data_IF_633024658500
#
_entry.id   IF_633024658500
#
_cell.length_a   1.000
_cell.length_b   1.000
_cell.length_c   1.000
_cell.angle_alpha   90.00
_cell.angle_beta   90.00
_cell.angle_gamma   90.00
#
_symmetry.space_group_name_H-M   'P 1'
#
loop_
_entity.id
_entity.type
_entity.pdbx_description
1 polymer ?
#
# COMPACT_ATOMS: atom_id res chain seq x y z
N UNK A 1 14.57 19.97 15.61
CA UNK A 1 14.46 18.78 15.50
C UNK A 1 13.74 18.58 14.34
N UNK A 2 14.16 17.72 13.05
CA UNK A 2 13.71 17.97 11.58
C UNK A 2 12.48 18.13 11.66
N UNK A 3 11.66 19.13 10.82
CA UNK A 3 10.46 19.12 10.65
C UNK A 3 9.28 17.53 10.53
N UNK A 4 9.71 16.71 9.72
CA UNK A 4 9.81 15.27 9.72
C UNK A 4 9.22 14.23 10.69
N UNK A 5 10.11 14.79 12.12
CA UNK A 5 10.08 13.71 13.12
C UNK A 5 8.80 13.78 13.63
N UNK A 6 8.42 15.26 13.92
CA UNK A 6 7.01 15.83 14.23
C UNK A 6 6.06 15.37 13.22
N UNK A 7 6.07 15.63 11.57
CA UNK A 7 5.09 15.10 11.06
C UNK A 7 4.82 13.60 11.18
N UNK A 8 6.01 12.59 11.84
CA UNK A 8 5.68 11.39 11.60
C UNK A 8 4.97 11.30 13.19
N UNK A 9 5.45 11.51 14.06
CA UNK A 9 4.54 11.86 15.41
C UNK A 9 3.27 12.25 15.59
N UNK A 10 3.28 13.05 14.70
CA UNK A 10 1.60 13.38 14.82
C UNK A 10 0.79 12.39 13.76
N UNK A 11 1.24 12.35 12.32
CA UNK A 11 1.09 11.09 11.95
C UNK A 11 0.41 9.86 13.15
N UNK A 12 1.57 9.14 13.47
CA UNK A 12 0.94 8.25 14.27
C UNK A 12 0.34 8.29 15.50
N UNK A 13 -0.13 9.64 16.09
CA UNK A 13 -0.95 9.72 17.15
C UNK A 13 -2.46 9.84 16.20
N UNK A 14 -2.61 10.19 15.17
CA UNK A 14 -3.92 10.18 14.05
C UNK A 14 -4.39 9.44 14.19
N UNK A 15 -3.25 8.23 13.63
CA UNK A 15 -4.00 6.41 13.36
C UNK A 15 -3.90 5.91 15.15
N UNK A 16 -3.63 6.17 15.67
CA UNK A 16 -4.02 5.52 17.07
C UNK A 16 -5.68 6.21 17.12
N UNK A 17 -5.61 7.69 17.42
CA UNK A 17 -6.89 8.12 17.44
C UNK A 17 -8.29 8.09 16.48
N UNK A 18 -7.86 7.57 14.99
CA UNK A 18 -8.50 7.20 14.11
C UNK A 18 -9.15 5.56 14.22
N UNK A 19 -8.14 4.66 15.17
CA UNK A 19 -8.51 3.02 15.53
C UNK A 19 -7.57 2.74 13.99
N UNK A 20 -7.33 3.78 13.27
CA UNK A 20 -6.38 2.78 12.13
C UNK A 20 -5.05 1.14 12.52
N UNK A 21 -5.10 1.72 13.72
CA UNK A 21 -3.94 1.10 14.15
C UNK A 21 -4.86 -0.59 14.53
N UNK A 22 -5.74 0.00 15.14
CA UNK A 22 -7.06 -1.19 15.71
C UNK A 22 -7.49 -2.24 14.40
N UNK A 23 -7.92 -1.59 13.64
CA UNK A 23 -8.28 -1.66 12.30
C UNK A 23 -6.80 -2.64 11.74
N UNK A 24 -5.93 -2.97 11.46
CA UNK A 24 -4.79 -3.10 11.09
C UNK A 24 -4.23 -4.48 11.85
N UNK A 25 -4.28 -4.56 12.82
CA UNK A 25 -4.05 -5.98 13.84
C UNK A 25 -5.18 -6.57 13.54
N UNK A 26 -6.64 -5.93 13.51
CA UNK A 26 -7.44 -6.94 12.92
C UNK A 26 -7.59 -7.39 12.02
N UNK A 27 -7.51 -6.92 10.84
CA UNK A 27 -6.88 -7.17 9.33
C UNK A 27 -6.10 -8.14 9.65
N UNK A 28 -4.74 -8.41 10.25
CA UNK A 28 -3.84 -9.62 10.02
C UNK A 28 -4.62 -10.41 10.90
N UNK A 29 -5.35 -10.51 12.04
CA UNK A 29 -6.01 -11.42 12.76
C UNK A 29 -6.91 -12.07 11.35
N UNK A 30 -7.96 -11.34 10.88
CA UNK A 30 -8.67 -11.97 10.08
C UNK A 30 -7.90 -12.81 9.04
N UNK A 31 -6.80 -12.54 8.49
CA UNK A 31 -5.93 -13.27 7.44
C UNK A 31 -5.28 -14.29 8.35
N UNK A 32 -4.79 -14.50 9.66
CA UNK A 32 -4.14 -15.48 10.25
C UNK A 32 -5.47 -16.25 10.45
N UNK A 33 -6.92 -16.04 10.75
CA UNK A 33 -8.03 -16.96 10.61
C UNK A 33 -8.22 -17.78 9.48
N UNK A 34 -7.88 -16.99 8.46
CA UNK A 34 -7.75 -18.13 7.12
C UNK A 34 -6.05 -18.66 6.43
N UNK A 35 -5.69 -18.98 6.84
CA UNK A 35 -4.38 -19.25 6.74
C UNK A 35 -4.58 -20.34 7.68
N UNK A 36 -4.13 -20.36 8.80
CA UNK A 36 -4.31 -21.86 10.37
C UNK A 36 -5.00 -22.44 9.71
N UNK A 37 -6.31 -22.48 9.57
CA UNK A 37 -7.26 -23.34 9.09
C UNK A 37 -6.48 -24.29 7.78
N UNK A 38 -5.62 -23.98 7.03
CA UNK A 38 -5.58 -24.50 5.62
C UNK A 38 -4.18 -25.51 5.89
N UNK A 39 -4.22 -26.50 4.83
CA UNK A 39 -3.16 -27.24 4.96
C UNK A 39 -1.38 -26.78 4.93
N UNK A 40 -0.21 -26.91 5.02
CA UNK A 40 1.00 -27.03 4.59
C UNK A 40 1.28 -26.15 3.31
N UNK A 41 0.76 -27.01 2.46
CA UNK A 41 0.63 -26.90 0.99
C UNK A 41 0.10 -25.94 0.37
N UNK A 42 -1.27 -25.57 1.20
CA UNK A 42 -1.90 -24.93 0.78
C UNK A 42 -1.23 -23.57 1.10
N UNK A 43 -1.11 -23.22 2.20
CA UNK A 43 -0.86 -21.74 2.80
C UNK A 43 0.42 -21.13 2.16
N UNK A 44 1.55 -22.01 1.81
CA UNK A 44 2.44 -21.74 1.20
C UNK A 44 2.20 -20.77 -0.50
N UNK A 45 1.01 -21.87 -0.86
CA UNK A 45 0.24 -21.07 -2.41
C UNK A 45 -0.86 -19.80 -1.97
N UNK A 46 -1.67 -19.34 -0.77
CA UNK A 46 -2.36 -18.65 -0.70
C UNK A 46 -1.72 -17.42 0.13
N UNK A 47 -0.18 -17.38 0.59
CA UNK A 47 0.43 -16.40 1.25
C UNK A 47 1.00 -15.01 0.39
N UNK A 48 1.24 -15.25 -0.40
CA UNK A 48 1.36 -14.34 -1.32
C UNK A 48 -0.17 -13.65 -1.64
N UNK A 49 -1.06 -14.17 -2.52
CA UNK A 49 -2.38 -13.43 -2.32
C UNK A 49 -2.55 -12.86 -0.94
N UNK A 50 -3.03 -13.36 0.07
CA UNK A 50 -3.41 -12.59 1.21
C UNK A 50 -2.38 -11.74 1.88
N UNK A 51 -1.19 -11.78 1.49
CA UNK A 51 -0.31 -10.42 1.70
C UNK A 51 -0.89 -9.64 0.75
N UNK A 52 -0.86 -9.51 -0.45
CA UNK A 52 -1.28 -8.69 -1.80
C UNK A 52 -2.80 -7.97 -1.36
N UNK A 53 -3.19 -8.98 -0.66
CA UNK A 53 -4.74 -8.19 0.07
C UNK A 53 -4.33 -7.63 1.04
N UNK A 54 -3.58 -7.68 1.98
CA UNK A 54 -3.63 -6.65 3.01
C UNK A 54 -2.62 -5.75 2.58
N UNK A 55 -1.70 -5.77 2.00
CA UNK A 55 -1.17 -4.46 1.15
C UNK A 55 -1.86 -3.67 0.54
N UNK A 56 -3.28 -4.33 -0.40
CA UNK A 56 -4.91 -3.32 -0.59
C UNK A 56 -5.46 -2.79 0.41
N UNK A 57 -5.51 -3.51 1.39
CA UNK A 57 -6.43 -3.13 2.60
C UNK A 57 -5.82 -1.91 3.30
N UNK A 58 -4.14 -1.96 4.01
CA UNK A 58 -3.74 -0.87 4.01
C UNK A 58 -3.14 0.30 3.32
N UNK A 59 -2.49 -0.16 2.25
CA UNK A 59 -1.99 0.74 1.01
C UNK A 59 -2.97 1.30 0.75
N UNK A 60 -3.86 0.90 0.41
CA UNK A 60 -4.93 1.85 -0.64
C UNK A 60 -6.56 2.24 0.40
N UNK A 61 -6.69 1.58 1.09
CA UNK A 61 -8.04 1.74 1.44
C UNK A 61 -7.57 3.14 3.08
N UNK A 62 -6.53 2.27 3.83
CA UNK A 62 -6.08 3.37 5.01
C UNK A 62 -5.93 4.45 4.33
N UNK A 63 -5.08 4.37 3.67
CA UNK A 63 -4.50 6.16 3.02
C UNK A 63 -5.49 6.79 2.49
N UNK A 64 -6.26 6.46 1.71
CA UNK A 64 -7.58 7.31 1.66
C UNK A 64 -8.84 7.28 2.59
N UNK A 65 -8.63 6.41 3.42
CA UNK A 65 -9.67 6.92 4.77
C UNK A 65 -9.02 8.09 5.48
N UNK A 66 -7.72 7.76 6.03
CA UNK A 66 -6.88 9.29 6.53
C UNK A 66 -7.13 10.20 5.82
N UNK A 67 -6.87 10.02 4.73
CA UNK A 67 -6.93 12.01 4.06
C UNK A 67 -8.48 11.99 4.14
N UNK A 68 -9.39 11.37 3.85
CA UNK A 68 -11.14 11.89 4.27
C UNK A 68 -10.94 12.03 5.57
N UNK A 69 -10.66 11.72 6.41
CA UNK A 69 -10.73 11.78 7.95
C UNK A 69 -10.14 13.86 8.05
N UNK A 70 -8.99 13.28 7.48
CA UNK A 70 -8.46 14.95 7.85
C UNK A 70 -9.16 15.96 6.63
N UNK A 71 -9.63 15.65 5.91
CA UNK A 71 -11.25 16.94 5.04
C UNK A 71 -11.81 16.99 5.68
N UNK A 72 -12.78 15.77 6.87
CA UNK A 72 -13.81 16.20 7.96
C UNK A 72 -12.93 17.13 8.78
N UNK A 73 -12.18 16.65 10.02
CA UNK A 73 -11.54 17.61 10.88
C UNK A 73 -11.33 18.77 10.27
N UNK A 74 -10.75 19.08 9.08
CA UNK A 74 -10.54 20.36 8.33
C UNK A 74 -8.93 20.63 8.93
N UNK A 75 -8.31 19.65 9.43
CA UNK A 75 -6.85 19.33 9.90
C UNK A 75 -5.93 19.82 8.45
N UNK A 76 -6.70 18.93 7.14
CA UNK A 76 -5.81 19.35 6.53
C UNK A 76 -5.84 20.88 5.99
N UNK A 77 -6.69 22.14 6.15
CA UNK A 77 -6.41 23.43 6.25
C UNK A 77 -5.18 24.04 7.00
N UNK A 78 -5.19 23.29 8.28
CA UNK A 78 -4.39 23.75 9.14
C UNK A 78 -2.54 23.38 8.51
N UNK A 79 -2.76 21.99 7.87
CA UNK A 79 -1.86 21.46 7.20
C UNK A 79 -1.24 22.13 6.52
N UNK A 80 -1.96 23.02 5.79
CA UNK A 80 -1.59 24.44 4.46
C UNK A 80 -1.08 25.44 5.01
N UNK A 81 -1.62 25.36 6.39
CA UNK A 81 -1.29 26.89 6.98
C UNK A 81 -0.19 27.12 7.42
N UNK A 82 0.92 25.34 7.60
CA UNK A 82 1.63 25.24 8.54
C UNK A 82 2.91 25.29 7.46
N UNK A 83 4.75 25.79 7.56
CA UNK A 83 5.61 25.56 7.10
C UNK A 83 6.16 24.58 6.51
N UNK A 84 5.20 23.45 6.88
CA UNK A 84 5.50 22.06 6.30
C UNK A 84 5.16 21.49 4.71
N UNK A 85 6.49 21.04 4.25
CA UNK A 85 6.25 20.72 2.79
C UNK A 85 4.95 19.61 2.69
N UNK A 86 4.83 19.86 1.14
CA UNK A 86 3.88 18.59 0.66
C UNK A 86 4.65 16.98 1.16
N UNK A 87 6.10 17.47 0.35
CA UNK A 87 6.63 15.91 0.65
C UNK A 87 7.89 15.14 1.74
N UNK A 88 7.16 16.44 2.54
CA UNK A 88 7.24 15.65 4.20
C UNK A 88 6.37 15.52 4.88
N UNK A 89 4.99 15.90 4.84
CA UNK A 89 3.46 15.76 4.85
C UNK A 89 3.64 14.26 4.20
N UNK A 90 3.32 13.71 3.04
CA UNK A 90 3.30 12.73 1.72
C UNK A 90 4.32 11.65 2.66
N UNK A 91 5.82 11.76 2.61
CA UNK A 91 6.47 10.99 3.10
C UNK A 91 6.06 10.75 5.01
N UNK A 92 6.00 11.19 5.49
CA UNK A 92 5.34 11.21 6.75
C UNK A 92 4.53 10.04 6.62
N UNK A 93 3.34 10.20 6.71
CA UNK A 93 2.37 9.58 5.80
C UNK A 93 2.21 7.92 5.48
N UNK A 94 3.27 7.86 4.35
CA UNK A 94 3.89 6.80 3.50
C UNK A 94 4.46 6.13 4.65
N UNK A 95 5.58 6.34 5.29
CA UNK A 95 6.43 6.21 6.24
C UNK A 95 5.65 5.06 7.83
N UNK A 96 4.59 5.57 8.29
CA UNK A 96 3.62 5.03 9.16
C UNK A 96 2.99 4.13 8.90
N UNK A 97 2.00 4.32 7.59
CA UNK A 97 1.83 3.30 7.24
C UNK A 97 2.20 2.23 6.45
N UNK A 98 3.58 2.35 5.93
CA UNK A 98 4.56 1.29 5.36
C UNK A 98 4.96 0.30 6.83
N UNK A 99 5.38 1.50 7.49
CA UNK A 99 5.43 0.63 8.98
C UNK A 99 4.35 -0.10 9.73
N UNK A 100 3.14 0.21 9.70
CA UNK A 100 2.26 -0.93 9.97
C UNK A 100 2.10 -1.93 9.10
N UNK A 101 1.84 -1.63 7.66
CA UNK A 101 1.71 -2.93 6.94
C UNK A 101 2.42 -3.66 7.01
N UNK A 102 4.02 -3.61 6.95
CA UNK A 102 5.10 -4.27 7.44
C UNK A 102 5.06 -5.26 8.52
N UNK A 103 4.56 -4.55 9.54
CA UNK A 103 4.54 -5.28 10.45
C UNK A 103 3.76 -6.31 10.95
N UNK A 104 2.64 -5.94 10.36
CA UNK A 104 1.40 -6.94 9.98
C UNK A 104 1.80 -8.19 9.30
N UNK A 105 2.16 -8.17 8.14
CA UNK A 105 2.73 -8.78 7.27
C UNK A 105 3.79 -9.85 7.92
N UNK A 106 5.05 -9.22 8.28
CA UNK A 106 5.88 -9.83 9.37
C UNK A 106 5.23 -10.88 10.30
N UNK A 107 4.74 -10.27 10.67
CA UNK A 107 3.58 -11.17 12.38
C UNK A 107 2.76 -12.40 11.86
N UNK A 108 1.97 -11.97 10.53
CA UNK A 108 1.10 -12.62 9.82
C UNK A 108 2.08 -14.00 9.53
N UNK A 109 3.08 -13.77 9.11
CA UNK A 109 3.74 -14.89 7.88
C UNK A 109 4.93 -15.86 9.00
N UNK A 110 4.84 -14.91 9.88
CA UNK A 110 6.08 -15.61 10.62
C UNK A 110 5.35 -16.73 11.44
N UNK A 111 4.21 -16.41 11.91
CA UNK A 111 3.24 -17.22 12.68
C UNK A 111 2.40 -18.12 11.77
N UNK A 112 2.49 -17.97 10.49
CA UNK A 112 1.65 -18.91 9.64
C UNK A 112 2.72 -19.78 9.39
N UNK A 113 4.14 -19.37 8.92
CA UNK A 113 4.84 -20.23 8.15
C UNK A 113 6.00 -20.07 9.44
N UNK A 114 6.11 -20.07 10.17
CA UNK A 114 7.84 -19.98 10.89
C UNK A 114 9.11 -19.03 10.23
N UNK A 115 9.91 -19.75 9.86
CA UNK A 115 11.26 -19.58 9.48
C UNK A 115 11.01 -20.43 7.92
N UNK A 116 9.95 -20.44 7.21
CA UNK A 116 9.95 -21.79 5.78
C UNK A 116 9.87 -20.61 4.93
N UNK A 117 10.33 -19.71 5.32
CA UNK A 117 9.96 -18.93 4.02
C UNK A 117 11.18 -17.76 4.01
N UNK A 118 11.24 -17.28 2.58
CA UNK A 118 12.69 -16.04 2.47
C UNK A 118 12.33 -14.63 2.69
N UNK A 119 12.77 -13.91 3.94
CA UNK A 119 12.49 -13.10 4.13
C UNK A 119 13.02 -11.41 2.92
N UNK A 120 14.18 -11.93 2.64
CA UNK A 120 14.51 -10.68 1.64
C UNK A 120 13.40 -10.61 0.55
N UNK A 121 12.84 -11.01 -0.48
CA UNK A 121 12.16 -10.91 -1.20
C UNK A 121 10.67 -10.62 -1.03
N UNK A 122 10.10 -11.09 0.15
CA UNK A 122 8.90 -10.61 1.27
C UNK A 122 9.18 -9.27 1.37
N UNK A 123 9.85 -9.15 2.11
CA UNK A 123 9.92 -7.52 2.40
C UNK A 123 9.71 -6.57 1.50
N UNK A 124 10.49 -7.27 0.59
CA UNK A 124 10.86 -5.38 -1.28
C UNK A 124 9.27 -6.28 -1.43
N UNK A 125 8.89 -6.76 -1.77
CA UNK A 125 7.76 -7.18 -2.38
C UNK A 125 6.50 -6.85 -1.24
N UNK A 126 6.37 -6.67 -0.04
CA UNK A 126 5.34 -5.64 0.73
C UNK A 126 6.00 -4.11 0.62
N UNK A 127 6.96 -4.01 0.52
CA UNK A 127 7.64 -3.03 0.43
C UNK A 127 6.95 -2.12 -0.74
N UNK A 128 7.43 -2.58 -1.30
CA UNK A 128 7.13 -2.30 -3.27
C UNK A 128 5.64 -2.12 -3.59
N UNK A 129 5.05 -2.97 -3.02
CA UNK A 129 3.59 -3.48 -3.18
C UNK A 129 2.44 -2.57 -2.33
N UNK A 130 3.50 -1.85 -1.12
CA UNK A 130 2.19 -1.62 -0.08
C UNK A 130 2.95 0.56 -0.47
N UNK A 131 3.56 0.47 -1.35
CA UNK A 131 3.87 1.91 -1.73
C UNK A 131 3.21 2.34 -2.73
N UNK A 132 3.20 1.08 -3.75
CA UNK A 132 2.43 1.39 -4.90
C UNK A 132 0.74 1.89 -4.50
N UNK A 133 0.28 1.07 -3.74
CA UNK A 133 -0.99 0.72 -2.80
C UNK A 133 -1.50 2.33 -2.79
N UNK A 134 -0.21 2.57 -1.47
CA UNK A 134 -0.26 3.68 -1.09
C UNK A 134 -0.68 5.08 -1.36
N UNK A 135 0.15 5.13 -2.89
CA UNK A 135 0.11 6.66 -3.72
C UNK A 135 -1.25 6.54 -4.50
N UNK A 136 -1.48 5.13 -4.96
CA UNK A 136 -2.94 5.00 -6.09
C UNK A 136 -3.80 5.43 -5.14
N UNK A 137 -3.95 5.06 -3.86
CA UNK A 137 -5.14 5.23 -2.98
C UNK A 137 -5.36 6.25 -2.62
N UNK A 138 -4.10 7.14 -2.20
CA UNK A 138 -4.15 8.66 -2.13
C UNK A 138 -4.46 9.72 -3.50
N UNK A 139 -3.91 9.27 -4.41
CA UNK A 139 -3.95 9.84 -5.42
C UNK A 139 -5.62 10.12 -6.00
N UNK A 140 -6.33 8.72 -5.69
CA UNK A 140 -7.02 8.58 -6.10
C UNK A 140 -8.38 9.24 -5.49
N UNK A 141 -7.94 9.06 -4.28
CA UNK A 141 -8.81 10.19 -3.27
C UNK A 141 -8.84 11.92 -3.04
N UNK A 142 -7.89 12.12 -3.93
CA UNK A 142 -7.78 13.38 -4.13
C UNK A 142 -8.93 14.54 -4.78
N UNK A 143 -9.29 14.00 -5.62
CA UNK A 143 -10.52 14.44 -6.28
C UNK A 143 -12.27 14.74 -5.99
N UNK A 144 -12.11 13.59 -4.64
CA UNK A 144 -13.58 13.53 -4.66
C UNK A 144 -13.65 14.27 -2.80
N UNK A 145 -14.95 14.21 -2.87
CA UNK A 145 -15.23 15.33 -1.36
C UNK A 145 -15.93 14.16 -0.18
N UNK A 146 -16.25 13.04 -0.79
CA UNK A 146 -17.02 12.27 -0.19
C UNK A 146 -16.43 10.47 -0.25
N UNK A 147 -16.50 9.70 0.86
CA UNK A 147 -15.45 8.52 1.08
C UNK A 147 -16.56 7.50 0.05
N UNK A 148 -17.59 7.69 0.25
CA UNK A 148 -18.61 7.00 -1.12
C UNK A 148 -18.61 6.88 -2.54
N UNK A 149 -18.46 8.58 -3.05
CA UNK A 149 -17.99 8.42 -4.18
C UNK A 149 -17.05 7.87 -4.71
N UNK A 150 -15.83 8.03 -3.82
CA UNK A 150 -14.98 7.82 -4.27
C UNK A 150 -14.67 5.93 -4.20
N UNK A 151 -15.37 5.35 -3.20
CA UNK A 151 -15.61 3.77 -2.75
C UNK A 151 -15.76 3.64 -4.59
N UNK A 152 -16.87 3.87 -4.99
CA UNK A 152 -17.30 3.59 -6.19
C UNK A 152 -16.65 3.86 -7.93
N UNK A 153 -15.74 4.78 -7.44
CA UNK A 153 -14.76 5.32 -8.34
C UNK A 153 -13.29 4.37 -8.89
N UNK A 154 -13.32 3.81 -7.94
CA UNK A 154 -11.80 3.30 -7.38
C UNK A 154 -11.58 2.11 -7.70
N UNK A 155 -12.79 1.44 -7.60
CA UNK A 155 -13.04 0.24 -8.53
C UNK A 155 -11.85 -0.50 -9.20
N UNK A 156 -11.95 1.38 -10.78
CA UNK A 156 -11.15 0.84 -11.59
C UNK A 156 -9.71 0.62 -11.48
N UNK A 157 -9.07 1.89 -10.78
CA UNK A 157 -7.89 1.98 -11.09
C UNK A 157 -7.71 0.40 -9.35
N UNK A 158 -8.68 0.03 -8.95
CA UNK A 158 -8.26 -0.70 -8.17
C UNK A 158 -8.04 -2.18 -8.59
N UNK A 159 -9.11 -2.79 -9.31
CA UNK A 159 -9.11 -3.74 -10.14
C UNK A 159 -7.96 -3.99 -11.12
N UNK A 160 -7.14 -2.73 -12.12
CA UNK A 160 -6.52 -3.10 -12.95
C UNK A 160 -4.95 -3.21 -12.00
N UNK A 161 -5.33 -2.42 -10.85
CA UNK A 161 -3.86 -2.56 -10.06
C UNK A 161 -3.70 -4.25 -9.13
N UNK A 162 -4.75 -5.07 -8.83
CA UNK A 162 -5.15 -6.46 -9.09
C UNK A 162 -5.12 -7.47 -9.75
N UNK A 163 -5.33 -6.56 -11.20
CA UNK A 163 -4.98 -7.64 -12.47
C UNK A 163 -3.71 -8.99 -12.30
N UNK A 164 -2.90 -8.44 -11.40
CA UNK A 164 -1.57 -9.14 -11.69
C UNK A 164 -1.95 -10.90 -11.23
N UNK A 165 -2.77 -10.69 -9.79
CA UNK A 165 -2.98 -12.26 -9.24
C UNK A 165 -3.74 -12.93 -10.23
N UNK A 166 -4.09 -12.68 -11.46
CA UNK A 166 -5.20 -13.61 -12.24
C UNK A 166 -3.50 -14.35 -13.10
N UNK A 167 -2.64 -13.46 -13.13
CA UNK A 167 -1.37 -14.27 -13.63
C UNK A 167 -0.76 -15.12 -12.72
N UNK A 168 -0.35 -15.31 -11.21
CA UNK A 168 -0.19 -15.72 -10.81
C UNK A 168 -1.03 -17.08 -10.48
N UNK A 169 -2.23 -16.75 -10.41
CA UNK A 169 -2.95 -18.14 -10.23
C UNK A 169 -3.18 -18.74 -11.72
N UNK A 170 -1.91 -18.67 -12.82
CA UNK A 170 -2.39 -19.10 -13.97
C UNK A 170 -3.62 -18.99 -14.83
N UNK A 171 -4.71 -18.67 -14.01
CA UNK A 171 -5.97 -18.41 -15.23
C UNK A 171 -5.97 -17.21 -16.11
N UNK A 172 -5.16 -16.14 -16.29
CA UNK A 172 -4.78 -15.09 -17.45
C UNK A 172 -2.95 -14.94 -17.74
N UNK A 173 -2.28 -16.00 -18.01
CA UNK A 173 -0.71 -15.56 -18.06
C UNK A 173 -0.33 -14.60 -19.15
N UNK A 174 -1.30 -13.68 -19.48
CA UNK A 174 -0.80 -12.52 -20.23
C UNK A 174 0.43 -12.26 -20.13
N UNK A 175 1.19 -11.80 -20.96
CA UNK A 175 2.48 -10.33 -20.87
C UNK A 175 2.52 -9.33 -20.85
N UNK A 176 0.94 -8.67 -21.23
CA UNK A 176 0.49 -7.62 -20.89
C UNK A 176 0.49 -7.25 -19.17
N UNK A 177 0.44 -8.03 -18.47
CA UNK A 177 0.30 -8.10 -17.09
C UNK A 177 1.58 -7.44 -16.49
N UNK A 178 2.42 -7.83 -17.00
CA UNK A 178 3.85 -6.98 -16.77
C UNK A 178 3.84 -5.35 -17.19
N UNK A 179 2.49 -5.05 -17.49
CA UNK A 179 2.72 -3.41 -17.36
C UNK A 179 1.77 -2.89 -16.40
N UNK A 180 1.17 -3.86 -15.23
CA UNK A 180 0.79 -3.35 -13.88
C UNK A 180 1.87 -3.39 -13.05
N UNK A 181 2.40 -2.18 -12.38
CA UNK A 181 3.67 -1.73 -11.37
C UNK A 181 3.53 -2.89 -10.65
N UNK A 182 1.90 -3.35 -9.71
CA UNK A 182 2.03 -4.68 -8.74
C UNK A 182 2.13 -6.26 -8.97
N UNK A 183 3.24 -5.95 -10.56
CA UNK A 183 3.18 -7.53 -10.95
C UNK A 183 4.99 -7.97 -10.21
N UNK A 184 5.53 -6.76 -10.07
CA UNK A 184 6.90 -7.51 -9.87
C UNK A 184 6.96 -7.32 -8.21
N UNK A 185 6.36 -6.57 -7.47
CA UNK A 185 6.03 -6.92 -5.80
C UNK A 185 5.13 -8.29 -5.76
N UNK A 186 4.04 -9.10 -6.73
CA UNK A 186 3.71 -9.99 -6.49
C UNK A 186 5.05 -11.44 -7.06
N UNK A 187 5.61 -11.09 -7.84
CA UNK A 187 6.80 -11.40 -8.09
C UNK A 187 7.71 -12.16 -7.23
N UNK A 188 8.07 -11.05 -6.58
CA UNK A 188 8.78 -10.94 -5.08
C UNK A 188 7.88 -11.92 -3.91
N UNK A 189 6.21 -11.62 -4.04
CA UNK A 189 6.14 -12.66 -2.99
C UNK A 189 6.19 -13.93 -3.20
N UNK A 190 5.15 -14.33 -4.72
CA UNK A 190 5.82 -15.90 -5.05
C UNK A 190 6.92 -16.15 -4.77
N UNK A 191 8.48 -15.76 -5.47
CA UNK A 191 9.47 -16.35 -4.66
C UNK A 191 9.77 -16.09 -3.68
N UNK A 192 8.91 -15.81 -2.90
CA UNK A 192 9.19 -15.32 -0.87
C UNK A 192 8.78 -17.11 -0.29
N UNK A 193 7.57 -17.88 -0.95
CA UNK A 193 7.38 -18.66 -0.55
C UNK A 193 7.16 -19.87 -1.80
N UNK A 194 8.52 -19.59 -2.87
CA UNK A 194 9.08 -20.74 -3.24
C UNK A 194 7.79 -21.23 -4.41
N UNK A 195 6.83 -20.48 -4.57
CA UNK A 195 6.26 -20.97 -5.82
C UNK A 195 6.03 -19.80 -6.88
N UNK A 196 7.70 -19.25 -7.45
CA UNK A 196 7.95 -18.63 -8.58
C UNK A 196 9.65 -18.94 -8.70
N UNK A 197 10.11 -19.41 -9.46
CA UNK A 197 11.77 -19.02 -9.51
C UNK A 197 11.82 -18.02 -10.65
N UNK A 198 12.57 -17.07 -9.90
CA UNK A 198 12.99 -15.83 -10.50
C UNK A 198 14.13 -16.05 -11.21
N UNK A 199 14.24 -15.47 -12.50
CA UNK A 199 15.47 -15.20 -13.48
C UNK A 199 16.15 -13.90 -12.76
N UNK A 200 17.47 -13.98 -13.00
CA UNK A 200 17.83 -12.84 -12.39
C UNK A 200 17.18 -11.27 -13.20
N UNK A 201 17.21 -11.35 -14.35
CA UNK A 201 16.98 -10.09 -14.46
C UNK A 201 15.19 -10.10 -14.61
N UNK A 202 14.36 -10.88 -14.36
CA UNK A 202 12.88 -10.74 -13.24
C UNK A 202 12.98 -10.23 -12.09
N UNK A 203 14.02 -10.41 -11.70
CA UNK A 203 14.64 -9.88 -10.48
C UNK A 203 14.93 -8.32 -10.64
N UNK A 204 15.62 -7.92 -11.13
CA UNK A 204 15.98 -6.52 -11.86
C UNK A 204 14.58 -5.79 -12.07
N UNK A 205 13.88 -6.23 -13.02
CA UNK A 205 12.56 -6.10 -13.26
C UNK A 205 11.55 -5.74 -12.57
N UNK A 206 11.24 -6.47 -11.03
CA UNK A 206 10.85 -6.76 -10.42
C UNK A 206 10.63 -5.84 -9.13
N UNK A 207 11.92 -4.96 -9.29
CA UNK A 207 12.27 -4.20 -8.15
C UNK A 207 12.35 -2.80 -9.11
N UNK A 208 12.97 -2.74 -10.43
CA UNK A 208 12.88 -1.37 -10.96
C UNK A 208 11.93 -0.86 -11.20
N UNK A 209 10.92 -1.60 -11.83
CA UNK A 209 9.51 -1.31 -12.69
C UNK A 209 8.56 -0.56 -11.46
N UNK A 210 8.66 -1.01 -10.75
CA UNK A 210 7.59 -0.43 -9.47
C UNK A 210 8.00 0.56 -8.76
N UNK A 211 9.63 0.62 -8.46
CA UNK A 211 10.33 1.72 -8.04
C UNK A 211 10.30 2.97 -9.08
N UNK A 212 10.26 3.11 -10.14
CA UNK A 212 9.76 3.83 -11.45
C UNK A 212 8.79 4.54 -11.56
N UNK A 213 7.61 3.53 -11.01
CA UNK A 213 6.28 4.08 -10.92
C UNK A 213 6.12 4.36 -9.70
N UNK A 214 6.51 4.46 -8.15
CA UNK A 214 6.52 4.92 -7.23
C UNK A 214 7.46 6.24 -7.14
N UNK A 215 8.29 6.47 -8.45
CA UNK A 215 8.42 7.66 -8.67
C UNK A 215 7.51 8.61 -9.60
N UNK A 216 7.30 8.03 -10.48
CA UNK A 216 5.92 8.58 -11.11
C UNK A 216 4.61 9.16 -10.67
N UNK A 217 4.23 8.16 -10.04
CA UNK A 217 3.20 8.28 -8.60
C UNK A 217 3.69 9.39 -7.63
N UNK A 218 4.62 9.57 -7.16
CA UNK A 218 4.72 10.42 -6.24
C UNK A 218 5.01 11.91 -7.07
N UNK A 219 5.12 12.07 -7.96
CA UNK A 219 5.25 13.29 -9.14
C UNK A 219 3.50 13.58 -9.18
N UNK A 220 2.63 12.71 -10.02
CA UNK A 220 1.59 12.73 -10.19
C UNK A 220 0.77 13.11 -9.11
N UNK A 221 0.75 12.79 -7.88
CA UNK A 221 0.35 13.08 -6.69
C UNK A 221 1.15 14.10 -5.74
N UNK A 222 1.92 15.07 -6.24
CA UNK A 222 2.18 16.49 -6.15
C UNK A 222 1.39 17.17 -6.91
N UNK A 223 1.17 16.89 -8.33
CA UNK A 223 0.67 18.09 -9.28
C UNK A 223 -0.73 17.56 -8.39
N UNK A 224 -1.71 16.47 -8.80
CA UNK A 224 -3.06 16.70 -8.28
C UNK A 224 -3.23 17.03 -6.65
N UNK A 225 -2.07 17.29 -6.19
CA UNK A 225 -2.33 17.70 -4.28
C UNK A 225 -2.59 19.32 -4.71
N UNK A 226 -1.40 19.59 -5.36
CA UNK A 226 -1.95 21.36 -5.97
C UNK A 226 -3.28 21.75 -6.35
N UNK A 227 -3.34 21.13 -7.74
CA UNK A 227 -4.73 21.20 -8.52
C UNK A 227 -5.95 21.04 -7.57
N UNK A 228 -5.45 19.74 -6.85
CA UNK A 228 -7.47 19.74 -6.08
C UNK A 228 -7.30 20.28 -4.61
N UNK A 229 -6.66 20.22 -3.97
CA UNK A 229 -6.32 21.07 -2.07
C UNK A 229 -5.98 21.61 -2.34
N UNK A 230 -5.10 22.67 -2.85
CA UNK A 230 -4.35 23.90 -3.19
C UNK A 230 -5.37 24.49 -3.90
N UNK A 231 -5.62 24.83 -4.58
CA UNK A 231 -6.53 25.56 -5.71
C UNK A 231 -8.16 25.92 -5.10
N UNK A 232 -8.51 24.77 -4.64
CA UNK A 232 -10.17 24.56 -3.71
C UNK A 232 -9.80 24.99 -2.04
N UNK A 233 -8.86 25.33 -1.45
CA UNK A 233 -8.72 25.78 -0.56
C UNK A 233 -8.39 27.34 -0.48
N UNK A 234 -8.65 28.24 -1.66
CA UNK A 234 -8.01 29.27 -1.71
C UNK A 234 -6.40 30.02 -1.51
N UNK A 235 -5.77 29.11 -2.18
CA UNK A 235 -4.46 29.34 -2.47
C UNK A 235 -4.33 29.85 -3.09
N UNK A 236 -4.06 31.33 -3.72
CA UNK A 236 -3.51 32.17 -5.01
C UNK A 236 -2.37 31.02 -5.85
#
# INVERSE_FOLDING_TARGET
MTRLVSAVRIELVLQVRQRFLHAAIFSGLMWLAVLLPMPTGLRTVAEPYVLAGDTTIIGFFFVAGTVFFERQERTLGAIIATPLRFTEYLSAKLAVLLAVSLSVAVVVVTVAHGTAYRPAPMLLGVILGTLLMLLVGFATSLPFASISDWFLATTIPLAVMSLPMAYLSGVWPNPVLYLVPTQGPLLLLGSAFGQVSLAPWQIGYAVVYPLLSVAGLCWATKLLFGRYVVARSGGI
#
